data_IF_787713795658
#
_entry.id   IF_787713795658
#
_cell.length_a   1.000
_cell.length_b   1.000
_cell.length_c   1.000
_cell.angle_alpha   90.00
_cell.angle_beta   90.00
_cell.angle_gamma   90.00
#
_symmetry.space_group_name_H-M   'P 1'
#
loop_
_entity.id
_entity.type
_entity.pdbx_description
1 polymer ?
#
# COMPACT_ATOMS: atom_id res chain seq x y z
N UNK A 1 78.74 -46.77 -7.30
CA UNK A 1 78.33 -45.85 -6.20
C UNK A 1 77.26 -44.54 -6.76
N UNK A 2 76.53 -45.17 -7.03
CA UNK A 2 74.63 -44.47 -7.37
C UNK A 2 73.51 -44.89 -6.25
N UNK A 3 73.72 -43.60 -6.13
CA UNK A 3 72.47 -42.85 -4.60
C UNK A 3 71.15 -42.63 -5.60
N UNK A 4 70.73 -42.98 -5.83
CA UNK A 4 68.55 -43.06 -6.46
C UNK A 4 68.02 -41.87 -5.21
N UNK A 5 67.75 -40.78 -5.27
CA UNK A 5 67.37 -39.89 -4.83
C UNK A 5 65.44 -39.78 -5.21
N UNK A 6 65.02 -40.28 -4.44
CA UNK A 6 63.35 -40.09 -4.39
C UNK A 6 62.70 -39.05 -4.40
N UNK A 7 62.14 -38.45 -5.25
CA UNK A 7 61.32 -37.27 -5.16
C UNK A 7 59.91 -37.46 -4.61
N UNK A 8 59.18 -37.13 -3.49
CA UNK A 8 57.89 -37.55 -2.86
C UNK A 8 57.19 -36.18 -3.64
N UNK A 9 56.30 -36.54 -4.20
CA UNK A 9 55.08 -35.36 -4.39
C UNK A 9 53.76 -35.53 -3.29
N UNK A 10 54.07 -34.21 -2.99
CA UNK A 10 52.86 -33.71 -1.78
C UNK A 10 51.85 -33.62 -3.05
N UNK A 11 50.85 -34.59 -2.72
CA UNK A 11 49.42 -33.87 -3.29
C UNK A 11 48.60 -33.18 -2.27
N UNK A 12 48.47 -31.89 -2.20
CA UNK A 12 47.11 -31.45 -1.61
C UNK A 12 45.72 -30.83 -2.21
N UNK A 13 45.31 -31.54 -0.88
CA UNK A 13 43.54 -31.95 -2.24
C UNK A 13 43.32 -30.69 -1.14
N UNK A 14 42.87 -29.55 -2.36
CA UNK A 14 42.09 -28.49 -1.57
C UNK A 14 40.48 -28.54 -1.97
N UNK A 15 39.87 -28.84 -0.02
CA UNK A 15 38.35 -29.00 0.22
C UNK A 15 38.05 -27.70 0.03
N UNK A 16 37.10 -27.59 -1.28
CA UNK A 16 36.18 -26.45 -1.44
C UNK A 16 34.90 -26.51 -0.29
N UNK A 17 35.05 -25.86 0.68
CA UNK A 17 33.79 -25.63 1.78
C UNK A 17 33.07 -24.33 1.08
N UNK A 18 31.80 -24.88 0.15
CA UNK A 18 30.99 -24.39 -0.08
C UNK A 18 29.77 -23.84 0.83
N UNK A 19 30.33 -22.31 0.88
CA UNK A 19 29.64 -21.36 2.01
C UNK A 19 28.23 -21.47 1.40
N UNK A 20 27.41 -21.85 1.81
CA UNK A 20 26.09 -21.62 1.69
C UNK A 20 25.92 -19.90 2.31
N UNK A 21 25.81 -18.97 1.32
CA UNK A 21 25.17 -17.63 1.97
C UNK A 21 24.11 -17.99 1.48
N UNK A 22 23.52 -17.55 3.14
CA UNK A 22 21.85 -17.55 3.47
C UNK A 22 21.65 -15.86 2.79
N UNK A 23 20.80 -16.23 1.53
CA UNK A 23 20.56 -15.11 0.57
C UNK A 23 19.70 -14.80 1.14
N UNK A 24 19.49 -13.12 1.97
CA UNK A 24 18.64 -12.15 3.01
C UNK A 24 17.44 -12.12 1.56
N UNK A 25 16.25 -12.59 2.38
CA UNK A 25 14.82 -12.65 1.71
C UNK A 25 14.51 -11.30 0.67
N UNK A 26 15.00 -11.58 -0.59
CA UNK A 26 14.63 -10.43 -1.39
C UNK A 26 13.57 -9.60 -0.83
N UNK A 27 13.71 -8.59 -0.06
CA UNK A 27 11.80 -7.77 -0.19
C UNK A 27 11.24 -7.40 -1.47
N UNK A 28 10.48 -8.71 -1.86
CA UNK A 28 9.80 -8.19 -3.03
C UNK A 28 8.36 -7.00 -3.10
N UNK A 29 8.64 -6.31 -3.43
CA UNK A 29 7.42 -5.07 -3.01
C UNK A 29 5.85 -5.49 -3.59
N UNK A 30 5.01 -5.15 -2.88
CA UNK A 30 3.89 -5.89 -3.54
C UNK A 30 2.20 -4.96 -3.07
N UNK A 31 1.70 -4.92 -3.87
CA UNK A 31 0.14 -4.27 -3.26
C UNK A 31 -0.76 -5.25 -2.97
N UNK A 32 -1.87 -4.66 -1.94
CA UNK A 32 -2.36 -5.10 -1.44
C UNK A 32 -3.80 -4.80 -2.13
N UNK A 33 -4.95 -4.94 -2.26
CA UNK A 33 -6.67 -4.85 -2.71
C UNK A 33 -7.41 -5.52 -2.38
N UNK A 34 -8.79 -5.26 -2.19
CA UNK A 34 -9.74 -5.92 -2.09
C UNK A 34 -10.42 -6.25 -3.45
N UNK A 35 -10.89 -7.55 -3.62
CA UNK A 35 -11.42 -8.09 -5.18
C UNK A 35 -12.50 -8.44 -4.51
N UNK A 36 -13.19 -8.51 -5.85
CA UNK A 36 -14.38 -9.59 -6.17
C UNK A 36 -14.64 -10.58 -7.24
N UNK A 37 -14.84 -11.80 -6.65
CA UNK A 37 -15.07 -13.04 -7.47
C UNK A 37 -16.41 -13.58 -7.62
N UNK A 38 -17.32 -14.28 -8.39
CA UNK A 38 -18.79 -14.76 -8.15
C UNK A 38 -19.40 -14.01 -6.99
N UNK A 39 -18.83 -12.94 -6.49
CA UNK A 39 -19.76 -12.34 -5.92
C UNK A 39 -19.22 -12.01 -4.23
N UNK A 40 -17.97 -12.36 -4.16
CA UNK A 40 -17.61 -12.81 -3.03
C UNK A 40 -16.41 -12.06 -2.81
N UNK A 41 -16.27 -11.18 -1.97
CA UNK A 41 -15.18 -10.31 -2.34
C UNK A 41 -13.92 -10.63 -1.05
N UNK A 42 -12.74 -10.47 -1.29
CA UNK A 42 -11.37 -10.90 -0.60
C UNK A 42 -10.11 -10.00 -0.89
N UNK A 43 -9.62 -10.03 0.20
CA UNK A 43 -8.26 -9.73 0.22
C UNK A 43 -7.39 -10.33 -1.00
N UNK A 44 -6.41 -9.79 -1.62
CA UNK A 44 -5.69 -9.82 -2.68
C UNK A 44 -4.22 -9.38 -2.74
N UNK A 45 -3.63 -10.18 -2.97
CA UNK A 45 -1.84 -9.15 -3.52
C UNK A 45 -1.91 -9.36 -4.92
N UNK A 46 -1.23 -8.24 -5.37
CA UNK A 46 -1.56 -7.99 -6.58
C UNK A 46 0.83 -7.89 -7.03
N UNK A 47 0.64 -9.15 -7.74
CA UNK A 47 1.31 -9.61 -8.59
C UNK A 47 2.14 -8.80 -9.96
N UNK A 48 2.88 -7.98 -10.43
CA UNK A 48 3.31 -7.96 -11.34
C UNK A 48 2.23 -7.39 -13.06
N UNK A 49 1.29 -6.97 -11.98
CA UNK A 49 0.38 -5.64 -12.68
C UNK A 49 -1.01 -6.69 -12.98
N UNK A 50 -0.73 -7.85 -13.43
CA UNK A 50 -1.52 -8.77 -14.09
C UNK A 50 -2.07 -9.45 -13.07
N UNK A 51 -1.61 -10.03 -11.83
CA UNK A 51 -1.70 -11.28 -11.22
C UNK A 51 -1.91 -11.00 -9.65
N UNK A 52 -3.23 -11.60 -9.26
CA UNK A 52 -3.85 -11.22 -7.81
C UNK A 52 -3.88 -12.51 -7.78
N UNK A 53 -3.10 -12.88 -6.26
CA UNK A 53 -3.49 -13.83 -4.98
C UNK A 53 -4.34 -13.52 -4.52
N UNK A 54 -5.10 -14.55 -4.36
CA UNK A 54 -6.19 -14.91 -2.85
C UNK A 54 -6.06 -14.87 -1.89
N UNK A 55 -5.45 -14.22 -1.06
CA UNK A 55 -4.56 -14.55 -0.01
C UNK A 55 -5.21 -15.43 1.45
N UNK A 56 -6.36 -15.35 1.24
CA UNK A 56 -6.96 -16.57 2.26
C UNK A 56 -7.18 -17.99 1.53
N UNK A 57 -7.40 -18.00 0.25
CA UNK A 57 -6.84 -19.19 -0.31
C UNK A 57 -6.09 -19.57 -0.65
N UNK A 58 -4.72 -18.80 -0.75
CA UNK A 58 -3.54 -19.23 -0.62
C UNK A 58 -3.09 -19.34 0.69
N UNK A 59 -2.66 -18.88 1.66
CA UNK A 59 -3.18 -19.10 3.51
C UNK A 59 -3.37 -20.79 3.79
N UNK A 60 -4.77 -20.98 3.29
CA UNK A 60 -5.35 -22.52 3.39
C UNK A 60 -4.69 -23.18 2.64
N UNK A 61 -4.30 -23.29 1.52
CA UNK A 61 -3.57 -23.97 0.90
C UNK A 61 -1.67 -24.57 0.91
N UNK A 62 -1.25 -23.37 1.38
CA UNK A 62 -0.16 -23.41 2.00
C UNK A 62 0.15 -24.22 3.47
N UNK A 63 -0.70 -24.14 4.29
CA UNK A 63 -1.07 -25.63 5.41
C UNK A 63 -0.23 -24.71 6.47
N UNK A 64 0.82 -24.70 6.28
CA UNK A 64 2.13 -24.76 7.32
C UNK A 64 1.77 -23.19 8.51
N UNK A 65 0.90 -22.68 8.55
CA UNK A 65 0.84 -21.27 9.89
C UNK A 65 -0.30 -21.55 10.60
N UNK A 66 -0.15 -21.10 11.89
CA UNK A 66 -1.27 -21.31 12.81
C UNK A 66 -1.88 -19.86 12.78
N UNK A 67 -1.67 -19.00 11.69
CA UNK A 67 -2.43 -17.53 12.01
C UNK A 67 -3.40 -17.87 11.05
N UNK A 68 -4.55 -17.28 12.00
CA UNK A 68 -6.12 -17.30 10.73
C UNK A 68 -5.34 -15.99 9.82
N UNK A 69 -5.81 -16.31 8.54
CA UNK A 69 -6.15 -15.71 7.55
C UNK A 69 -7.05 -14.14 7.69
N UNK A 70 -6.61 -13.25 7.41
CA UNK A 70 -7.54 -11.94 7.04
C UNK A 70 -8.83 -11.77 6.35
N UNK A 71 -10.19 -12.00 7.24
CA UNK A 71 -11.34 -12.07 6.35
C UNK A 71 -11.54 -10.83 5.62
N UNK A 72 -10.74 -9.84 6.08
CA UNK A 72 -11.04 -8.98 5.07
C UNK A 72 -9.75 -7.46 5.00
N UNK A 73 -9.76 -6.63 4.77
CA UNK A 73 -8.83 -5.66 4.31
C UNK A 73 -8.80 -4.83 6.27
N UNK A 74 -9.78 -4.65 6.60
CA UNK A 74 -9.69 -4.23 8.18
C UNK A 74 -8.79 -5.08 9.27
N UNK A 75 -8.99 -6.61 9.16
CA UNK A 75 -8.42 -7.53 9.69
C UNK A 75 -6.95 -7.76 8.95
N UNK A 76 -6.66 -7.10 8.08
CA UNK A 76 -5.62 -7.46 7.85
C UNK A 76 -4.81 -6.51 8.34
N UNK A 77 -5.41 -5.09 8.17
CA UNK A 77 -4.27 -4.02 8.70
C UNK A 77 -4.22 -4.12 10.31
N UNK A 78 -5.00 -4.27 10.73
CA UNK A 78 -5.17 -4.74 12.47
C UNK A 78 -4.19 -5.84 12.92
N UNK A 79 -3.97 -6.72 11.66
CA UNK A 79 -2.87 -8.07 12.22
C UNK A 79 -1.94 -7.61 11.68
N UNK A 80 -1.63 -6.98 10.77
CA UNK A 80 -0.18 -6.62 9.90
C UNK A 80 1.03 -7.07 10.18
N UNK A 81 1.15 -6.53 11.65
CA UNK A 81 2.58 -6.63 12.26
C UNK A 81 2.26 -7.76 13.63
N UNK A 82 1.36 -8.47 13.31
CA UNK A 82 0.76 -9.85 13.73
C UNK A 82 0.98 -10.94 13.61
N UNK A 83 2.15 -10.86 12.08
CA UNK A 83 2.82 -12.05 11.32
C UNK A 83 2.36 -12.35 10.17
N UNK A 84 1.02 -11.44 10.13
CA UNK A 84 0.36 -11.50 8.74
C UNK A 84 1.30 -10.67 7.89
N UNK A 85 2.18 -9.94 8.01
CA UNK A 85 3.65 -9.05 7.16
C UNK A 85 4.10 -10.37 6.06
N UNK A 86 4.48 -11.62 7.21
CA UNK A 86 5.71 -12.04 7.34
C UNK A 86 4.94 -13.53 6.07
N UNK A 87 3.57 -14.01 6.69
CA UNK A 87 2.61 -14.34 5.86
C UNK A 87 2.66 -14.49 4.45
N UNK A 88 2.18 -12.76 4.30
CA UNK A 88 2.31 -12.32 2.83
C UNK A 88 3.55 -12.37 1.99
N UNK A 89 4.74 -12.44 2.85
CA UNK A 89 5.66 -12.09 2.20
C UNK A 89 6.08 -13.71 1.54
N UNK A 90 5.83 -14.87 2.78
CA UNK A 90 5.85 -16.64 1.99
C UNK A 90 5.31 -16.92 1.15
N UNK A 91 3.58 -16.38 0.75
CA UNK A 91 2.95 -16.25 0.30
C UNK A 91 3.10 -15.52 -1.62
N UNK A 92 3.60 -14.54 -1.45
CA UNK A 92 4.34 -13.96 -2.69
C UNK A 92 5.52 -14.57 -3.25
N UNK A 93 6.08 -15.29 -2.29
CA UNK A 93 6.96 -15.78 -2.60
C UNK A 93 6.89 -17.78 -3.25
N UNK A 94 6.03 -18.25 -2.45
CA UNK A 94 5.33 -19.20 -3.33
C UNK A 94 4.53 -19.44 -4.68
N UNK A 95 3.97 -17.95 -4.72
CA UNK A 95 2.73 -17.50 -5.82
C UNK A 95 4.22 -17.53 -7.00
N UNK A 96 5.27 -16.53 -7.18
CA UNK A 96 6.43 -16.13 -7.69
C UNK A 96 7.14 -17.89 -8.26
N UNK A 97 7.42 -18.39 -7.37
CA UNK A 97 7.84 -19.60 -7.77
C UNK A 97 7.42 -20.42 -8.58
N UNK A 98 6.00 -20.90 -8.75
CA UNK A 98 5.30 -21.90 -9.48
C UNK A 98 4.97 -21.42 -10.82
N UNK A 99 5.78 -22.65 -11.06
CA UNK A 99 5.47 -22.71 -12.81
C UNK A 99 3.97 -22.09 -13.05
N UNK A 100 4.35 -21.34 -14.43
CA UNK A 100 3.07 -20.95 -15.28
C UNK A 100 2.35 -22.07 -16.10
N UNK A 101 2.85 -23.44 -16.23
CA UNK A 101 2.33 -24.49 -16.62
C UNK A 101 1.08 -24.87 -15.63
N UNK A 102 1.94 -24.97 -13.93
CA UNK A 102 1.20 -25.01 -13.13
C UNK A 102 0.90 -24.09 -12.04
N UNK A 103 0.20 -23.39 -12.61
CA UNK A 103 -0.11 -22.25 -11.70
C UNK A 103 -0.94 -22.49 -10.70
N UNK A 104 -0.82 -22.11 -9.47
CA UNK A 104 -2.29 -22.50 -8.39
C UNK A 104 -3.72 -21.80 -8.57
N UNK A 105 -4.64 -22.46 -8.38
CA UNK A 105 -5.64 -22.09 -8.20
C UNK A 105 -6.03 -20.72 -7.74
N UNK A 106 -5.34 -20.32 -6.98
CA UNK A 106 -5.53 -19.28 -6.08
C UNK A 106 -4.64 -17.93 -6.45
N UNK A 107 -4.04 -18.18 -7.53
CA UNK A 107 -3.50 -16.70 -8.42
C UNK A 107 -4.33 -16.82 -9.52
N UNK A 108 -4.97 -15.69 -9.41
CA UNK A 108 -6.26 -15.34 -10.89
C UNK A 108 -5.43 -13.99 -11.71
N UNK A 109 -6.42 -14.12 -12.67
CA UNK A 109 -6.18 -13.06 -13.51
C UNK A 109 -6.57 -11.19 -13.01
N UNK A 110 -5.87 -10.64 -12.91
CA UNK A 110 -6.60 -9.68 -12.33
C UNK A 110 -7.90 -8.97 -13.43
N UNK A 111 -7.38 -8.86 -14.68
CA UNK A 111 -8.46 -8.56 -15.72
C UNK A 111 -9.89 -9.89 -15.36
N UNK A 112 -9.94 -10.93 -14.38
CA UNK A 112 -11.08 -11.50 -14.56
C UNK A 112 -11.93 -11.28 -13.18
N UNK A 113 -11.29 -9.86 -12.24
CA UNK A 113 -11.64 -9.87 -11.15
C UNK A 113 -12.35 -8.11 -11.01
N UNK A 114 -13.17 -8.01 -10.22
CA UNK A 114 -14.04 -6.78 -10.30
C UNK A 114 -13.19 -6.36 -9.25
N UNK A 115 -12.24 -5.26 -9.12
CA UNK A 115 -11.66 -4.32 -8.03
C UNK A 115 -13.03 -3.41 -7.40
N UNK A 116 -12.28 -3.45 -5.74
CA UNK A 116 -13.22 -2.83 -5.14
C UNK A 116 -12.36 -1.83 -4.21
N UNK A 117 -12.89 -0.54 -3.73
CA UNK A 117 -12.46 0.03 -2.52
C UNK A 117 -11.66 -0.82 -1.87
N UNK A 118 -10.07 -0.26 -1.48
CA UNK A 118 -9.15 -1.29 -0.48
C UNK A 118 -9.71 -1.29 0.48
N UNK A 119 -10.57 -0.51 1.37
CA UNK A 119 -11.28 -0.89 2.67
C UNK A 119 -12.56 -0.79 1.72
N UNK A 120 -13.76 -1.82 2.27
CA UNK A 120 -15.35 -1.27 1.97
C UNK A 120 -15.44 -1.06 3.57
N UNK A 121 -16.37 0.22 3.72
CA UNK A 121 -16.79 0.69 4.36
C UNK A 121 -15.75 1.19 5.28
N UNK A 122 -15.19 1.74 5.55
CA UNK A 122 -14.69 2.49 6.63
C UNK A 122 -14.54 3.09 7.65
N UNK A 123 -14.33 2.91 8.78
CA UNK A 123 -15.08 3.50 10.14
C UNK A 123 -15.47 4.87 10.02
N UNK A 124 -14.36 5.29 9.59
CA UNK A 124 -13.71 6.81 9.68
C UNK A 124 -13.11 7.51 8.38
N UNK A 125 -13.74 8.08 7.89
CA UNK A 125 -12.80 9.29 6.90
C UNK A 125 -12.21 10.71 7.23
N UNK A 126 -11.02 10.77 7.98
CA UNK A 126 -10.82 11.99 8.34
C UNK A 126 -10.15 12.19 7.02
N UNK A 127 -10.26 13.58 6.57
CA UNK A 127 -9.65 14.41 5.56
C UNK A 127 -8.72 15.45 6.05
N UNK A 128 -8.04 16.06 5.45
CA UNK A 128 -7.16 17.00 5.64
C UNK A 128 -7.20 18.62 4.24
N UNK A 129 -7.77 19.19 4.78
CA UNK A 129 -7.96 20.47 4.18
C UNK A 129 -6.42 21.37 3.86
N UNK A 130 -6.31 22.13 2.98
CA UNK A 130 -5.03 23.41 2.87
C UNK A 130 -4.12 22.38 2.36
N UNK A 131 -3.48 21.33 2.81
CA UNK A 131 -2.16 20.65 2.99
C UNK A 131 -1.34 20.41 1.44
N UNK A 132 -1.90 21.29 0.52
CA UNK A 132 -1.46 21.00 -0.86
C UNK A 132 -1.22 23.02 -0.81
N UNK A 133 0.19 23.49 -1.24
CA UNK A 133 0.09 24.84 -1.53
C UNK A 133 -0.12 25.04 -2.77
N UNK A 134 -0.19 24.54 -3.97
CA UNK A 134 -0.72 24.89 -5.41
C UNK A 134 -2.04 25.03 -4.97
N UNK A 135 -2.87 23.91 -4.27
CA UNK A 135 -4.60 23.64 -4.56
C UNK A 135 -4.79 25.42 -3.52
N UNK A 136 -4.24 26.11 -2.75
CA UNK A 136 -4.51 26.81 -1.67
C UNK A 136 -4.19 28.56 -2.72
N UNK A 137 -3.55 28.06 -3.82
CA UNK A 137 -3.37 28.79 -4.77
C UNK A 137 -4.05 29.01 -6.10
N UNK A 138 -4.76 27.77 -6.09
CA UNK A 138 -5.74 27.45 -6.83
C UNK A 138 -7.04 28.39 -6.80
N UNK A 139 -7.87 27.94 -5.13
CA UNK A 139 -8.70 28.45 -4.74
C UNK A 139 -8.69 29.67 -4.59
N UNK A 140 -7.18 30.65 -4.23
CA UNK A 140 -7.63 31.79 -4.10
C UNK A 140 -7.69 32.46 -5.63
N UNK A 141 -7.59 32.05 -6.79
CA UNK A 141 -8.15 32.38 -8.05
C UNK A 141 -8.55 31.89 -8.36
N UNK A 142 -9.75 31.54 -7.92
CA UNK A 142 -11.36 31.25 -8.36
C UNK A 142 -12.08 31.74 -7.38
N UNK A 143 -11.69 32.14 -6.16
CA UNK A 143 -12.23 33.18 -5.21
C UNK A 143 -12.40 34.54 -5.47
N UNK A 144 -12.94 35.28 -6.63
CA UNK A 144 -13.45 36.30 -6.82
C UNK A 144 -14.33 36.30 -5.73
N UNK A 145 -14.57 37.45 -4.32
CA UNK A 145 -15.46 37.50 -3.19
C UNK A 145 -15.13 36.54 -2.21
N UNK A 146 -14.78 36.04 -1.95
CA UNK A 146 -14.51 35.22 -0.21
C UNK A 146 -14.62 35.90 0.68
N UNK A 147 -15.29 36.52 1.39
CA UNK A 147 -14.52 37.92 2.85
C UNK A 147 -13.04 37.19 4.01
N UNK A 148 -12.15 38.17 3.57
CA UNK A 148 -11.32 38.44 4.81
C UNK A 148 -9.87 37.84 3.61
N UNK A 149 -9.81 36.71 2.78
CA UNK A 149 -8.76 36.53 2.09
C UNK A 149 -8.64 36.87 0.76
N UNK A 150 -7.85 37.94 0.27
CA UNK A 150 -7.55 38.75 -1.10
C UNK A 150 -6.82 38.44 -2.11
N UNK A 151 -5.76 37.27 -1.29
CA UNK A 151 -4.74 36.79 -1.57
C UNK A 151 -4.41 35.25 -1.21
N UNK A 152 -3.53 34.26 -2.34
CA UNK A 152 -3.33 33.31 -1.67
C UNK A 152 -1.93 33.30 -0.66
N UNK A 153 -2.36 32.40 0.76
CA UNK A 153 -1.23 31.97 1.50
C UNK A 153 -0.37 31.61 0.95
N UNK A 154 0.21 30.18 0.13
CA UNK A 154 0.02 29.01 -0.41
C UNK A 154 0.59 28.41 1.03
N UNK A 155 -0.17 28.12 1.29
CA UNK A 155 -0.05 27.13 2.19
C UNK A 155 0.46 27.58 3.66
N UNK A 156 0.80 29.13 3.95
CA UNK A 156 1.61 30.00 5.09
C UNK A 156 -0.20 30.02 5.94
N UNK A 157 0.33 29.87 7.37
CA UNK A 157 -0.49 30.40 8.01
C UNK A 157 -0.78 32.08 8.20
N UNK A 158 -2.18 32.63 8.40
CA UNK A 158 -2.04 33.69 9.21
C UNK A 158 -1.44 34.28 10.44
N UNK A 159 -1.32 35.76 10.14
CA UNK A 159 -0.69 36.44 11.52
C UNK A 159 -1.67 35.66 12.49
N UNK A 160 -1.14 35.51 13.72
CA UNK A 160 -1.43 35.35 14.72
C UNK A 160 -2.06 33.92 15.37
N UNK A 161 -1.46 33.04 13.90
CA UNK A 161 -2.02 31.55 14.19
C UNK A 161 -1.08 31.22 15.28
N UNK A 162 -1.81 30.44 16.28
CA UNK A 162 -1.42 29.49 17.51
C UNK A 162 -1.38 27.74 17.29
N UNK A 163 -0.66 27.68 17.76
CA UNK A 163 -0.18 25.88 17.85
C UNK A 163 -1.90 25.42 18.13
N UNK A 164 -2.39 23.96 17.69
CA UNK A 164 -3.73 23.29 17.79
C UNK A 164 -3.27 22.27 18.92
N UNK A 165 -3.01 22.05 20.23
CA UNK A 165 -2.68 20.77 20.94
C UNK A 165 -2.98 19.78 20.32
N UNK A 166 -2.42 18.72 20.55
CA UNK A 166 -2.56 17.38 20.23
C UNK A 166 -2.84 17.15 18.37
N UNK A 167 -2.23 18.10 17.79
CA UNK A 167 -2.89 18.08 16.39
C UNK A 167 -1.76 18.60 15.67
N UNK A 168 -1.31 19.68 16.00
CA UNK A 168 -0.24 20.51 15.31
C UNK A 168 0.88 21.62 16.55
N UNK A 169 2.16 21.33 16.87
CA UNK A 169 2.66 22.21 17.70
C UNK A 169 3.76 22.71 16.77
N UNK A 170 3.51 24.09 16.77
CA UNK A 170 4.28 25.24 15.82
C UNK A 170 5.98 25.83 16.42
N UNK A 171 6.53 24.81 15.58
CA UNK A 171 8.39 25.40 16.45
C UNK A 171 8.50 26.78 15.58
N UNK A 172 9.68 27.22 16.36
CA UNK A 172 10.00 28.86 16.26
C UNK A 172 10.57 28.74 14.11
N UNK A 173 9.63 29.58 14.02
CA UNK A 173 9.48 29.69 12.22
C UNK A 173 8.81 28.75 11.58
N UNK A 174 8.16 27.72 12.06
CA UNK A 174 6.78 27.39 11.23
C UNK A 174 5.76 28.25 10.66
N UNK A 175 6.09 28.35 9.13
CA UNK A 175 5.05 29.43 8.64
C UNK A 175 3.74 28.69 8.06
N UNK A 176 3.75 27.04 8.35
CA UNK A 176 2.74 26.57 7.63
C UNK A 176 0.99 26.35 8.14
N UNK A 177 -0.13 26.28 7.84
CA UNK A 177 -1.62 26.44 8.38
C UNK A 177 -1.01 25.07 9.07
N UNK A 178 -2.41 25.60 9.90
CA UNK A 178 -2.18 23.72 11.36
C UNK A 178 -3.40 22.77 9.90
N UNK A 179 -3.13 22.28 10.35
CA UNK A 179 -4.04 20.99 9.46
C UNK A 179 -5.38 21.26 9.45
N UNK A 180 -6.34 21.84 8.80
CA UNK A 180 -7.48 21.64 9.20
C UNK A 180 -8.25 20.43 8.65
N UNK A 181 -9.01 19.57 9.55
CA UNK A 181 -9.21 18.25 9.54
C UNK A 181 -11.29 18.38 9.30
N UNK A 182 -11.68 17.38 8.68
CA UNK A 182 -13.31 17.53 8.39
C UNK A 182 -13.48 15.92 7.75
N UNK A 183 -14.57 15.86 8.04
CA UNK A 183 -15.32 14.38 8.07
C UNK A 183 -15.76 14.08 6.52
N UNK A 184 -15.68 12.96 5.77
CA UNK A 184 -16.83 12.83 4.19
C UNK A 184 -17.38 10.99 5.32
N UNK A 185 -18.24 11.01 4.49
CA UNK A 185 -19.24 10.17 4.55
C UNK A 185 -18.52 8.96 4.36
N UNK A 186 -18.47 7.63 5.37
CA UNK A 186 -17.56 6.48 4.71
C UNK A 186 -18.39 6.08 3.27
N UNK A 187 -20.25 5.55 3.09
CA UNK A 187 -20.44 5.21 2.37
C UNK A 187 -20.66 5.98 1.07
N UNK A 188 -20.07 7.21 0.92
CA UNK A 188 -19.60 7.71 -0.60
C UNK A 188 -18.48 7.10 -1.06
N UNK A 189 -17.88 6.22 -0.42
CA UNK A 189 -16.37 5.66 -1.53
C UNK A 189 -16.93 4.22 -2.36
N UNK A 190 -16.74 4.61 -3.76
CA UNK A 190 -16.77 3.46 -4.98
C UNK A 190 -15.78 3.24 -5.32
N UNK A 191 -15.40 2.47 -6.05
CA UNK A 191 -14.50 1.79 -6.78
C UNK A 191 -14.01 2.44 -7.79
N UNK A 192 -12.80 2.14 -8.24
CA UNK A 192 -12.63 2.25 -9.44
C UNK A 192 -13.29 2.24 -11.23
N UNK A 193 -13.51 3.72 -11.86
CA UNK A 193 -14.21 2.82 -12.75
C UNK A 193 -15.77 2.88 -12.82
N UNK A 194 -16.04 2.91 -11.31
CA UNK A 194 -18.00 3.13 -11.14
C UNK A 194 -18.42 4.19 -10.90
N UNK A 195 -19.26 4.08 -11.76
CA UNK A 195 -20.01 5.65 -11.72
C UNK A 195 -20.47 6.64 -10.77
N UNK A 196 -20.52 7.86 -10.42
CA UNK A 196 -21.10 8.78 -9.93
C UNK A 196 -22.11 9.21 -10.19
N UNK A 197 -23.15 9.17 -9.55
CA UNK A 197 -23.82 9.83 -9.52
C UNK A 197 -24.13 11.19 -9.40
N UNK A 198 -24.29 11.98 -10.43
CA UNK A 198 -24.41 13.76 -10.30
C UNK A 198 -25.59 14.07 -10.05
N UNK A 199 -25.49 14.95 -8.79
CA UNK A 199 -26.80 15.21 -8.35
C UNK A 199 -27.92 16.14 -8.99
N UNK A 200 -28.88 16.22 -9.90
CA UNK A 200 -30.07 16.86 -10.84
C UNK A 200 -29.85 18.60 -10.24
N UNK A 201 -29.34 19.06 -11.51
CA UNK A 201 -29.92 20.56 -11.14
C UNK A 201 -27.88 21.40 -10.73
N UNK A 202 -27.20 20.13 -10.46
CA UNK A 202 -26.06 20.96 -10.10
C UNK A 202 -25.16 21.75 -11.25
N UNK A 203 -24.84 22.42 -11.97
CA UNK A 203 -23.89 22.73 -13.15
C UNK A 203 -22.35 23.18 -12.48
N UNK A 204 -22.26 23.14 -11.34
CA UNK A 204 -20.55 23.68 -10.85
C UNK A 204 -19.90 22.38 -10.42
N UNK A 205 -20.33 20.88 -10.96
CA UNK A 205 -19.74 20.08 -10.41
C UNK A 205 -18.02 20.17 -10.46
N UNK A 206 -17.15 19.55 -9.48
CA UNK A 206 -15.73 19.62 -9.63
C UNK A 206 -15.10 17.77 -9.39
N UNK A 207 -14.19 17.86 -9.00
CA UNK A 207 -13.28 17.19 -8.75
C UNK A 207 -11.72 17.50 -7.83
N UNK A 208 -11.86 16.67 -6.94
CA UNK A 208 -10.88 16.55 -5.92
C UNK A 208 -9.57 15.47 -6.08
N UNK A 209 -8.49 16.02 -6.80
CA UNK A 209 -7.59 14.72 -6.65
C UNK A 209 -6.40 14.73 -5.06
N UNK A 210 -6.65 13.47 -4.47
CA UNK A 210 -6.34 12.97 -3.30
C UNK A 210 -5.97 12.05 -2.90
N UNK A 211 -4.76 11.82 -2.20
CA UNK A 211 -3.76 10.54 -1.50
C UNK A 211 -4.70 10.46 -0.11
N UNK A 212 -5.19 9.03 0.00
CA UNK A 212 -5.63 8.31 1.36
C UNK A 212 -4.55 7.53 1.86
N UNK A 213 -4.02 7.28 3.16
CA UNK A 213 -3.44 6.40 4.19
C UNK A 213 -4.24 5.48 5.07
#
# INVERSE_FOLDING_TARGET
MTRLGSFVLAVVSALAAAVLSAQTPQVVPFRVGTFERDGAPFVGVVLDDVRVVDLAAAHTALGDSTLAAPADMKSLIARYDQGLRARIVQIVAAARQAPVAARPAWVLDLASLRVLPPILYPTTMLNVAVNYREHDIEMARVREGSPGQQAPTAGAALPGTTSAPGIWQREAGDTRWNPFMFLKAPAAIVAHGEAVRLPPQRTQIEWEGELGV
#
